data_IF_540258408974
#
_entry.id   IF_540258408974
#
_cell.length_a   1.000
_cell.length_b   1.000
_cell.length_c   1.000
_cell.angle_alpha   90.00
_cell.angle_beta   90.00
_cell.angle_gamma   90.00
#
_symmetry.space_group_name_H-M   'P 1'
#
loop_
_entity.id
_entity.type
_entity.pdbx_description
1 polymer ?
#
# COMPACT_ATOMS: atom_id res chain seq x y z
N UNK A 1 -7.76 -3.59 9.53
CA UNK A 1 -8.75 -3.80 8.87
C UNK A 1 -8.37 -5.07 8.32
N UNK A 2 -9.21 -6.35 7.14
CA UNK A 2 -8.66 -7.21 6.43
C UNK A 2 -9.32 -7.11 5.08
N UNK A 3 -8.50 -7.64 4.53
CA UNK A 3 -8.98 -8.14 3.06
C UNK A 3 -8.98 -9.79 2.81
N UNK A 4 -9.67 -10.52 2.00
CA UNK A 4 -9.18 -11.90 1.24
C UNK A 4 -8.68 -11.60 0.02
N UNK A 5 -7.52 -12.11 -0.60
CA UNK A 5 -7.13 -12.12 -2.14
C UNK A 5 -6.57 -13.37 -2.77
N UNK A 6 -7.53 -13.43 -3.97
CA UNK A 6 -7.54 -14.73 -4.26
C UNK A 6 -6.60 -14.92 -5.37
N UNK A 7 -4.87 -16.03 -5.01
CA UNK A 7 -3.92 -16.17 -5.03
C UNK A 7 -3.54 -17.33 -5.54
N UNK A 8 -3.38 -17.79 -6.83
CA UNK A 8 -3.00 -18.94 -7.41
C UNK A 8 -4.45 -19.97 -7.02
N UNK A 9 -5.68 -19.69 -7.19
CA UNK A 9 -6.62 -20.25 -6.77
C UNK A 9 -6.73 -20.80 -5.18
N UNK A 10 -5.91 -19.83 -4.23
CA UNK A 10 -6.12 -19.89 -2.95
C UNK A 10 -6.70 -18.59 -2.05
N UNK A 11 -7.27 -18.63 -1.28
CA UNK A 11 -7.78 -17.61 -0.38
C UNK A 11 -6.98 -17.55 0.91
N UNK A 12 -6.13 -16.39 0.46
CA UNK A 12 -5.48 -15.39 1.23
C UNK A 12 -5.86 -14.51 1.81
N UNK A 13 -5.88 -14.60 3.36
CA UNK A 13 -6.36 -13.82 4.42
C UNK A 13 -5.17 -12.66 4.89
N UNK A 14 -5.27 -11.78 4.55
CA UNK A 14 -4.38 -10.64 5.20
C UNK A 14 -5.19 -9.73 6.43
N UNK A 15 -4.00 -9.34 6.78
CA UNK A 15 -4.81 -7.91 7.91
C UNK A 15 -4.01 -6.65 8.35
N UNK A 16 -4.36 -5.65 8.35
CA UNK A 16 -3.87 -4.55 8.35
C UNK A 16 -4.29 -3.61 10.29
N UNK A 17 -3.95 -4.23 10.86
CA UNK A 17 -3.90 -3.39 12.29
C UNK A 17 -2.62 -3.07 12.68
N UNK A 18 -2.52 -2.61 13.86
CA UNK A 18 -1.36 -1.45 14.69
C UNK A 18 -0.40 -2.81 15.03
N UNK A 19 -0.77 -3.54 15.05
CA UNK A 19 0.06 -4.88 15.26
C UNK A 19 1.27 -5.30 13.91
N UNK A 20 0.62 -5.00 13.00
CA UNK A 20 1.92 -5.59 12.40
C UNK A 20 2.77 -4.97 11.96
N UNK A 21 3.29 -3.84 12.30
CA UNK A 21 3.98 -2.63 12.08
C UNK A 21 5.54 -3.00 12.91
N UNK A 22 4.56 -3.52 14.16
CA UNK A 22 5.24 -4.04 15.37
C UNK A 22 6.03 -5.69 15.02
N UNK A 23 5.33 -6.42 14.34
CA UNK A 23 5.93 -8.06 13.73
C UNK A 23 6.68 -7.63 12.77
N UNK A 24 6.54 -6.47 11.90
CA UNK A 24 7.65 -6.18 10.78
C UNK A 24 8.89 -5.87 11.45
N UNK A 25 9.04 -5.24 12.16
CA UNK A 25 9.99 -4.77 12.89
C UNK A 25 10.52 -5.94 13.56
N UNK A 26 9.94 -6.63 14.11
CA UNK A 26 10.43 -8.04 15.23
C UNK A 26 11.21 -8.99 14.54
N UNK A 27 10.18 -9.12 12.47
CA UNK A 27 10.88 -9.84 12.07
C UNK A 27 12.05 -9.85 11.06
N UNK A 28 12.13 -8.72 10.64
CA UNK A 28 12.76 -7.79 9.98
C UNK A 28 14.21 -7.15 10.18
N UNK A 29 14.15 -6.57 11.48
CA UNK A 29 14.91 -5.84 11.96
C UNK A 29 14.60 -3.99 11.50
N UNK A 30 13.73 -4.39 10.44
CA UNK A 30 13.60 -2.59 9.61
C UNK A 30 12.36 -1.98 10.41
N UNK A 31 12.47 -0.91 10.09
CA UNK A 31 10.85 0.14 10.78
C UNK A 31 10.24 0.28 9.46
N UNK A 32 9.00 -0.05 9.44
CA UNK A 32 8.38 -0.01 8.51
C UNK A 32 8.01 0.94 8.11
N UNK A 33 7.40 2.50 8.89
CA UNK A 33 7.33 3.55 7.96
C UNK A 33 8.54 4.20 7.55
N UNK A 34 9.96 3.84 8.07
CA UNK A 34 10.99 4.38 7.29
C UNK A 34 10.92 3.81 5.67
N UNK A 35 10.72 2.54 5.85
CA UNK A 35 10.45 1.54 4.26
C UNK A 35 9.48 2.48 3.16
N UNK A 36 8.12 2.69 4.01
CA UNK A 36 6.78 2.84 3.06
C UNK A 36 6.92 4.20 2.62
N UNK A 37 7.72 5.08 3.73
CA UNK A 37 7.69 6.66 3.45
C UNK A 37 7.38 7.31 2.43
N UNK A 38 8.93 7.12 1.85
CA UNK A 38 9.13 7.21 0.18
C UNK A 38 8.06 7.34 -1.04
N UNK A 39 7.35 5.82 -0.69
CA UNK A 39 6.22 5.70 -1.20
C UNK A 39 5.24 6.51 -1.65
N UNK A 40 5.07 6.46 0.28
CA UNK A 40 3.73 7.54 0.56
C UNK A 40 4.00 9.34 0.02
N UNK A 41 5.10 9.63 0.31
CA UNK A 41 5.05 10.97 -0.07
C UNK A 41 5.15 10.90 -1.87
N UNK A 42 5.57 10.33 -2.59
CA UNK A 42 5.53 9.84 -3.57
C UNK A 42 4.29 10.11 -4.41
N UNK A 43 3.27 9.18 -3.76
CA UNK A 43 1.91 8.84 -4.26
C UNK A 43 1.10 10.01 -3.78
N UNK A 44 1.90 10.79 -2.38
CA UNK A 44 0.37 12.02 -2.73
C UNK A 44 1.29 12.91 -3.48
N UNK A 45 2.24 13.18 -3.84
CA UNK A 45 2.82 14.21 -4.51
C UNK A 45 2.15 13.84 -6.00
N UNK A 46 2.02 12.79 -6.27
CA UNK A 46 0.98 12.18 -7.49
C UNK A 46 -0.03 13.06 -7.48
N UNK A 47 -0.91 12.60 -6.37
CA UNK A 47 -2.26 13.07 -6.15
C UNK A 47 -2.80 14.37 -5.98
N UNK A 48 -1.55 14.73 -5.47
CA UNK A 48 -1.76 16.33 -5.25
C UNK A 48 -1.36 17.47 -7.16
N UNK A 49 -0.85 16.40 -7.54
CA UNK A 49 -0.73 17.22 -9.27
C UNK A 49 -1.96 17.03 -10.02
N UNK A 50 -2.37 15.04 -9.81
CA UNK A 50 -3.67 15.18 -10.10
C UNK A 50 -4.80 16.01 -9.63
N UNK A 51 -4.78 16.48 -8.84
CA UNK A 51 -6.06 17.49 -8.16
C UNK A 51 -5.60 18.79 -8.95
N UNK A 52 -4.16 19.21 -9.00
CA UNK A 52 -4.05 20.70 -9.61
C UNK A 52 -4.58 20.89 -11.23
N UNK A 53 -4.17 19.56 -11.97
CA UNK A 53 -5.02 19.49 -12.94
C UNK A 53 -6.21 19.46 -13.11
N UNK A 54 -7.22 18.91 -12.08
CA UNK A 54 -8.52 19.62 -12.20
C UNK A 54 -8.56 20.71 -11.78
N UNK A 55 -7.97 21.77 -11.09
CA UNK A 55 -8.32 23.48 -11.29
C UNK A 55 -7.47 23.88 -12.10
N UNK A 56 -8.32 24.66 -12.89
CA UNK A 56 -7.66 25.09 -14.19
C UNK A 56 -6.92 26.09 -14.67
N UNK A 57 -5.59 26.09 -14.11
CA UNK A 57 -4.45 26.87 -14.34
C UNK A 57 -3.69 26.00 -14.82
N UNK A 58 -3.33 26.36 -16.05
CA UNK A 58 -1.69 25.48 -17.14
C UNK A 58 -0.61 25.73 -16.51
N UNK A 59 -0.22 26.87 -16.01
CA UNK A 59 1.41 27.22 -16.41
C UNK A 59 2.33 26.76 -15.22
N UNK A 60 1.73 25.75 -13.95
CA UNK A 60 2.07 24.81 -12.84
C UNK A 60 2.71 23.60 -13.50
N UNK A 61 2.25 23.04 -14.59
CA UNK A 61 2.10 21.81 -15.07
C UNK A 61 3.21 21.07 -15.19
N UNK A 62 3.96 21.43 -15.67
CA UNK A 62 5.93 20.88 -16.75
C UNK A 62 6.74 20.57 -14.83
N UNK A 63 6.32 22.07 -13.71
CA UNK A 63 6.98 21.81 -12.92
C UNK A 63 6.35 20.79 -11.78
N UNK A 64 4.94 20.94 -12.05
CA UNK A 64 4.69 19.92 -10.80
C UNK A 64 4.73 18.54 -10.69
N UNK A 65 4.77 17.80 -12.59
CA UNK A 65 5.33 16.45 -13.06
C UNK A 65 6.23 16.30 -13.13
N UNK A 66 7.52 17.27 -13.47
CA UNK A 66 8.85 16.69 -12.74
C UNK A 66 9.22 16.73 -11.42
N UNK A 67 8.55 17.36 -10.60
CA UNK A 67 8.43 16.94 -8.99
C UNK A 67 7.75 15.75 -8.64
N UNK A 68 7.30 15.06 -9.48
CA UNK A 68 6.42 13.60 -9.36
C UNK A 68 8.20 12.53 -9.13
N UNK A 69 8.70 12.56 -8.07
CA UNK A 69 9.62 11.64 -8.15
C UNK A 69 9.63 10.41 -8.23
N UNK A 70 8.75 9.50 -8.79
CA UNK A 70 8.03 8.40 -8.98
C UNK A 70 9.36 7.23 -9.09
N UNK A 71 9.93 8.08 -9.94
CA UNK A 71 11.23 6.67 -10.12
C UNK A 71 12.40 6.63 -8.57
N UNK A 72 12.62 7.80 -8.02
CA UNK A 72 13.57 7.86 -6.45
C UNK A 72 12.89 7.16 -5.29
N UNK A 73 11.46 7.27 -5.47
CA UNK A 73 11.15 6.43 -4.45
C UNK A 73 10.89 4.71 -4.76
N UNK A 74 10.82 4.50 -5.60
CA UNK A 74 10.36 3.07 -6.44
C UNK A 74 11.90 2.31 -6.15
N UNK A 75 13.23 3.52 -6.48
CA UNK A 75 14.45 3.02 -6.54
C UNK A 75 15.02 2.86 -4.79
N UNK A 76 14.48 3.01 -3.85
CA UNK A 76 14.48 2.87 -2.63
C UNK A 76 14.19 1.48 -1.67
N UNK A 77 12.72 0.89 -2.59
CA UNK A 77 12.54 -0.21 -1.99
C UNK A 77 13.07 -1.55 -2.64
N UNK A 78 13.64 -2.54 -1.81
CA UNK A 78 13.52 -3.46 -2.77
C UNK A 78 12.65 -4.45 -2.94
N UNK A 79 12.39 -5.21 -3.77
CA UNK A 79 11.86 -6.36 -3.77
C UNK A 79 11.07 -6.83 -2.87
N UNK A 80 12.31 -7.53 -2.48
CA UNK A 80 11.92 -8.43 -1.05
C UNK A 80 11.45 -7.43 0.10
N UNK A 81 11.66 -6.21 0.25
CA UNK A 81 10.57 -5.75 1.07
C UNK A 81 9.01 -5.27 0.83
N UNK A 82 8.65 -5.52 -0.59
CA UNK A 82 7.49 -5.91 -0.74
C UNK A 82 7.02 -7.53 -0.44
N UNK A 83 7.27 -8.29 -1.06
CA UNK A 83 7.45 -9.11 -0.25
C UNK A 83 7.17 -9.77 1.03
N UNK A 84 7.86 -8.98 2.04
CA UNK A 84 8.35 -8.70 3.70
C UNK A 84 6.56 -8.16 4.25
N UNK A 85 6.42 -6.89 3.31
CA UNK A 85 5.25 -6.17 3.96
C UNK A 85 4.35 -7.27 3.42
N UNK A 86 4.15 -7.70 2.30
CA UNK A 86 3.01 -8.94 2.12
C UNK A 86 2.72 -9.72 3.18
N UNK A 87 3.72 -10.79 3.06
CA UNK A 87 4.29 -11.31 4.47
C UNK A 87 3.59 -11.11 5.57
N UNK A 88 4.27 -10.42 5.99
CA UNK A 88 3.75 -9.51 7.48
C UNK A 88 2.39 -9.51 7.72
N UNK A 89 1.22 -9.13 6.64
CA UNK A 89 0.10 -8.81 6.20
C UNK A 89 -0.32 -10.26 6.54
N UNK A 90 -0.14 -11.18 6.04
CA UNK A 90 -0.78 -13.37 6.00
C UNK A 90 -0.43 -13.23 7.58
N UNK A 91 1.17 -13.02 7.65
CA UNK A 91 1.11 -13.61 9.32
C UNK A 91 0.10 -13.03 10.33
N UNK A 92 0.04 -11.64 10.01
CA UNK A 92 -0.99 -10.63 11.07
C UNK A 92 -2.35 -11.63 11.05
N UNK A 93 -3.02 -12.20 9.90
CA UNK A 93 -4.07 -12.14 9.86
C UNK A 93 -4.13 -14.10 10.30
N UNK A 94 -3.13 -14.54 9.92
CA UNK A 94 -2.80 -15.96 10.26
C UNK A 94 -1.62 -16.35 10.99
N UNK A 95 -1.40 -16.81 12.45
CA UNK A 95 -0.21 -16.99 12.77
C UNK A 95 0.60 -17.72 12.37
N UNK A 96 -0.29 -18.91 11.71
CA UNK A 96 0.73 -20.56 11.88
C UNK A 96 0.57 -20.35 9.98
N UNK A 97 1.26 -19.40 9.35
CA UNK A 97 1.93 -19.65 8.05
C UNK A 97 3.07 -19.75 8.50
N UNK A 98 4.04 -20.42 7.67
CA UNK A 98 5.29 -20.52 7.67
C UNK A 98 6.28 -19.03 7.19
N UNK A 99 7.61 -19.65 7.13
CA UNK A 99 8.41 -18.65 7.29
C UNK A 99 8.24 -18.01 5.80
N UNK A 100 8.68 -16.41 5.09
CA UNK A 100 8.47 -16.03 4.09
C UNK A 100 8.91 -16.92 2.86
N UNK A 101 9.86 -17.85 2.97
CA UNK A 101 10.60 -18.44 1.57
C UNK A 101 9.83 -19.26 1.61
N UNK A 102 9.65 -20.51 2.12
CA UNK A 102 8.72 -21.58 2.58
C UNK A 102 7.43 -20.99 1.83
N UNK A 103 6.68 -20.07 2.60
CA UNK A 103 5.14 -19.70 2.57
C UNK A 103 5.19 -19.05 1.28
N UNK A 104 5.72 -18.46 0.19
CA UNK A 104 6.05 -18.23 -1.17
C UNK A 104 5.92 -19.63 -2.31
N UNK A 105 7.15 -20.27 -1.90
CA UNK A 105 6.94 -21.87 -2.45
C UNK A 105 6.04 -22.48 -2.50
N UNK A 106 4.73 -22.21 -1.39
CA UNK A 106 3.55 -22.69 -2.04
C UNK A 106 2.78 -22.58 -3.41
N UNK A 107 3.46 -21.26 -3.49
CA UNK A 107 2.20 -20.35 -4.93
C UNK A 107 3.06 -21.27 -5.80
N UNK A 108 2.63 -21.69 -6.91
CA UNK A 108 2.54 -21.78 -8.50
C UNK A 108 3.37 -20.56 -9.16
N UNK A 109 2.47 -19.58 -9.04
CA UNK A 109 2.58 -17.86 -9.34
C UNK A 109 2.43 -17.19 -8.40
N UNK A 110 2.96 -15.99 -8.11
CA UNK A 110 3.00 -15.16 -7.01
C UNK A 110 3.04 -13.92 -7.38
N UNK A 111 1.42 -13.24 -8.24
CA UNK A 111 1.42 -11.73 -8.59
C UNK A 111 1.96 -10.88 -7.66
N UNK A 112 3.14 -10.46 -7.08
CA UNK A 112 3.06 -9.77 -6.03
C UNK A 112 2.84 -7.93 -5.84
N UNK A 113 2.85 -7.79 -7.43
CA UNK A 113 2.55 -6.34 -8.24
C UNK A 113 1.27 -6.18 -7.71
N UNK A 114 0.40 -6.88 -8.00
CA UNK A 114 -1.42 -6.93 -8.11
C UNK A 114 -1.80 -7.52 -6.74
N UNK A 115 -1.06 -8.44 -5.72
CA UNK A 115 -1.42 -8.77 -4.35
C UNK A 115 -0.99 -7.10 -3.25
N UNK A 116 0.10 -6.15 -3.82
CA UNK A 116 0.21 -5.51 -3.28
C UNK A 116 -0.51 -4.29 -3.88
N UNK A 117 -1.08 -3.87 -5.03
CA UNK A 117 -1.97 -3.19 -5.18
C UNK A 117 -3.21 -3.03 -4.46
N UNK A 118 -3.75 -4.37 -4.40
CA UNK A 118 -5.00 -4.79 -3.39
C UNK A 118 -4.54 -4.31 -2.58
N UNK A 119 -3.59 -4.96 -1.41
CA UNK A 119 -3.09 -4.54 -0.23
C UNK A 119 -3.35 -2.62 0.46
N UNK A 120 -2.73 -1.91 -1.27
CA UNK A 120 -2.69 -0.62 -0.25
C UNK A 120 -4.34 0.16 0.20
N UNK A 121 -5.01 -0.54 -0.16
CA UNK A 121 -6.57 0.12 -0.11
C UNK A 121 -6.83 -0.47 1.97
N UNK A 122 -6.33 -1.39 2.01
CA UNK A 122 -5.88 -1.47 3.80
C UNK A 122 -4.93 -0.79 4.67
N UNK A 123 -3.89 -0.88 3.80
CA UNK A 123 -2.48 -0.69 4.71
C UNK A 123 -2.13 0.58 4.72
N UNK A 124 -2.69 1.83 3.56
CA UNK A 124 -2.89 3.29 3.77
C UNK A 124 -4.02 3.68 5.06
N UNK A 125 -4.83 3.33 4.85
CA UNK A 125 -5.68 3.42 6.18
C UNK A 125 -5.12 3.05 7.20
N UNK A 126 -4.92 2.03 8.04
CA UNK A 126 -4.44 1.84 8.58
C UNK A 126 -3.13 2.05 9.40
N UNK A 127 -2.53 2.77 8.67
CA UNK A 127 -1.22 3.98 9.20
C UNK A 127 -1.57 5.29 9.49
N UNK A 128 -2.52 5.86 8.39
CA UNK A 128 -2.48 7.29 8.52
C UNK A 128 -3.93 8.19 8.34
N UNK A 129 -4.95 6.86 7.91
CA UNK A 129 -6.17 7.78 8.04
C UNK A 129 -7.19 7.47 9.33
N UNK A 130 -7.55 8.14 9.80
CA UNK A 130 -8.54 8.54 11.47
C UNK A 130 -10.17 8.43 10.62
N UNK A 131 -11.02 7.91 11.39
CA UNK A 131 -12.18 7.53 10.59
C UNK A 131 -13.03 9.19 10.51
N UNK A 132 -12.43 10.31 10.95
CA UNK A 132 -12.44 11.30 10.69
C UNK A 132 -12.30 11.82 9.52
N UNK A 133 -11.45 11.42 8.79
CA UNK A 133 -10.34 11.59 7.42
C UNK A 133 -10.96 10.66 6.51
N UNK A 134 -11.53 9.52 6.91
CA UNK A 134 -12.15 8.36 5.82
C UNK A 134 -13.61 9.29 6.04
N UNK A 135 -14.26 9.81 6.42
CA UNK A 135 -15.52 10.87 6.80
C UNK A 135 -15.52 11.85 6.07
N UNK A 136 -14.42 12.51 5.67
CA UNK A 136 -14.28 14.07 5.05
C UNK A 136 -13.80 13.32 3.38
N UNK A 137 -13.10 12.59 3.60
CA UNK A 137 -12.89 12.12 1.97
C UNK A 137 -13.98 11.17 1.36
N UNK A 138 -14.87 10.54 1.77
CA UNK A 138 -15.93 9.84 1.28
C UNK A 138 -17.42 11.17 1.16
N UNK A 139 -17.05 12.11 1.64
CA UNK A 139 -17.88 13.78 1.35
C UNK A 139 -17.71 14.02 0.28
N UNK A 140 -16.06 14.47 -0.04
CA UNK A 140 -15.32 14.81 -1.16
C UNK A 140 -15.33 14.25 -2.58
N UNK A 141 -15.77 12.77 -2.31
CA UNK A 141 -15.79 12.75 -4.01
C UNK A 141 -17.00 12.21 -4.44
N UNK A 142 -17.42 13.42 -5.53
CA UNK A 142 -18.91 13.23 -5.80
C UNK A 142 -19.46 11.79 -6.26
N UNK A 143 -19.97 11.24 -5.85
CA UNK A 143 -21.04 9.68 -6.36
C UNK A 143 -21.20 10.23 -7.42
N UNK A 144 -20.43 9.35 -8.06
CA UNK A 144 -21.34 8.94 -9.64
C UNK A 144 -22.91 8.53 -9.25
N UNK A 145 -23.90 9.14 -9.58
CA UNK A 145 -25.04 8.21 -9.81
C UNK A 145 -24.75 7.31 -10.49
N UNK A 146 -24.92 5.90 -10.52
CA UNK A 146 -25.51 4.90 -11.24
C UNK A 146 -27.07 5.31 -12.27
N UNK A 147 -26.92 5.40 -13.53
CA UNK A 147 -28.14 5.48 -13.91
C UNK A 147 -28.81 3.84 -14.40
#
# INVERSE_FOLDING_TARGET
MQKIINIDGRDVKFKASASFVYRYKQQFGKDLLTLVMPLIKSALEGLNAFFALQSNNNEDMEALLSEINISSAIEKIELVDLFNIIWIMAKTANKDIAEPADWYDEFDVFPVFDVARELMEIFLPSLFITEESKKKLRTMIPRKKKK
#
